data_IF_319064769522
#
_entry.id   IF_319064769522
#
_cell.length_a   1.000
_cell.length_b   1.000
_cell.length_c   1.000
_cell.angle_alpha   90.00
_cell.angle_beta   90.00
_cell.angle_gamma   90.00
#
_symmetry.space_group_name_H-M   'P 1'
#
loop_
_entity.id
_entity.type
_entity.pdbx_description
1 polymer ?
#
# COMPACT_ATOMS: atom_id res chain seq x y z
N UNK A 1 -16.34 21.67 9.30
CA UNK A 1 -15.78 20.25 8.52
C UNK A 1 -15.99 20.21 7.02
N UNK A 2 -17.80 20.59 7.29
CA UNK A 2 -18.49 20.66 5.71
C UNK A 2 -17.76 21.85 4.77
N UNK A 3 -17.17 23.12 4.95
CA UNK A 3 -16.61 23.40 4.23
C UNK A 3 -14.97 23.00 3.89
N UNK A 4 -14.32 22.24 4.68
CA UNK A 4 -13.08 21.87 4.45
C UNK A 4 -13.43 20.79 3.14
N UNK A 5 -14.55 19.88 2.83
CA UNK A 5 -15.08 18.68 2.16
C UNK A 5 -15.08 19.65 0.81
N UNK A 6 -16.32 20.39 0.88
CA UNK A 6 -16.56 21.33 -0.45
C UNK A 6 -15.11 21.80 -1.00
N UNK A 7 -14.06 22.37 0.22
CA UNK A 7 -12.77 22.91 -0.60
C UNK A 7 -11.78 21.91 -1.50
N UNK A 8 -12.14 20.48 -0.71
CA UNK A 8 -11.34 19.47 -0.93
C UNK A 8 -12.10 18.74 -2.69
N UNK A 9 -13.79 19.07 -2.41
CA UNK A 9 -14.24 18.57 -3.58
C UNK A 9 -14.04 19.28 -5.07
N UNK A 10 -13.75 20.75 -4.80
CA UNK A 10 -13.57 21.70 -6.01
C UNK A 10 -12.09 21.00 -5.81
N UNK A 11 -11.21 21.23 -5.17
CA UNK A 11 -9.78 20.39 -5.60
C UNK A 11 -9.66 19.37 -6.54
N UNK A 12 -9.94 18.19 -6.26
CA UNK A 12 -10.10 17.30 -6.87
C UNK A 12 -10.71 17.33 -7.97
N UNK A 13 -11.57 18.27 -8.25
CA UNK A 13 -12.32 18.19 -9.65
C UNK A 13 -11.17 19.15 -10.42
N UNK A 14 -11.04 19.99 -10.21
CA UNK A 14 -9.95 21.13 -10.68
C UNK A 14 -8.41 19.97 -11.18
N UNK A 15 -7.89 19.63 -10.51
CA UNK A 15 -7.14 18.44 -10.65
C UNK A 15 -7.66 17.48 -11.56
N UNK A 16 -8.94 17.07 -11.95
CA UNK A 16 -9.19 15.67 -12.41
C UNK A 16 -9.61 16.87 -13.75
N UNK A 17 -9.83 17.90 -14.05
CA UNK A 17 -9.79 18.59 -15.49
C UNK A 17 -8.41 18.79 -15.99
N UNK A 18 -7.43 19.92 -14.77
CA UNK A 18 -6.67 19.97 -15.17
C UNK A 18 -5.15 18.76 -15.91
N UNK A 19 -5.28 17.70 -15.21
CA UNK A 19 -4.20 17.01 -15.52
C UNK A 19 -4.51 15.25 -16.59
N UNK A 20 -6.21 15.09 -15.86
CA UNK A 20 -6.99 14.57 -16.68
C UNK A 20 -7.28 14.41 -17.91
N UNK A 21 -7.98 15.87 -18.26
CA UNK A 21 -8.89 16.43 -19.07
C UNK A 21 -10.60 15.47 -18.90
N UNK A 22 -10.29 15.27 -17.97
CA UNK A 22 -11.71 14.67 -17.77
C UNK A 22 -12.45 14.81 -16.47
N UNK A 23 -13.96 14.88 -15.97
CA UNK A 23 -14.59 15.42 -14.92
C UNK A 23 -14.19 14.08 -13.81
N UNK A 24 -14.23 14.69 -12.74
CA UNK A 24 -14.62 14.04 -11.79
C UNK A 24 -15.67 13.69 -11.18
N UNK A 25 -17.12 13.13 -11.15
CA UNK A 25 -18.26 13.38 -10.85
C UNK A 25 -18.86 12.78 -9.87
N UNK A 26 -18.33 12.03 -8.68
CA UNK A 26 -18.70 11.61 -6.91
C UNK A 26 -18.32 12.70 -6.34
N UNK A 27 -18.17 12.07 -4.74
CA UNK A 27 -17.97 13.04 -3.74
C UNK A 27 -16.23 12.61 -3.59
N UNK A 28 -16.22 13.62 -3.02
CA UNK A 28 -14.69 14.10 -1.87
C UNK A 28 -14.48 13.94 -0.94
N UNK A 29 -14.33 13.62 0.30
CA UNK A 29 -14.29 13.92 1.75
C UNK A 29 -12.72 13.74 2.25
N UNK A 30 -12.41 14.16 3.13
CA UNK A 30 -11.55 14.13 4.15
C UNK A 30 -11.80 12.98 4.92
N UNK A 31 -11.03 11.80 5.77
CA UNK A 31 -11.15 11.09 6.53
C UNK A 31 -10.23 10.82 7.51
N UNK A 32 -10.72 11.44 8.95
CA UNK A 32 -9.65 11.30 9.77
C UNK A 32 -9.41 9.74 10.26
N UNK A 33 -10.31 8.63 9.82
CA UNK A 33 -9.92 7.57 10.06
C UNK A 33 -8.69 6.47 9.49
N UNK A 34 -8.06 7.46 8.52
CA UNK A 34 -7.33 7.15 7.23
C UNK A 34 -5.83 7.07 8.64
N UNK A 35 -5.30 5.85 8.64
CA UNK A 35 -4.27 5.65 9.92
C UNK A 35 -3.21 6.27 8.88
N UNK A 36 -2.33 4.96 8.01
CA UNK A 36 -1.52 5.38 7.45
C UNK A 36 -0.89 5.14 5.82
N UNK A 37 -2.75 5.18 5.18
CA UNK A 37 -2.72 5.79 3.74
C UNK A 37 -2.73 7.36 3.49
N UNK A 38 -2.45 7.81 2.21
CA UNK A 38 -2.66 9.41 1.95
C UNK A 38 -4.04 9.30 1.87
N UNK A 39 -4.78 8.69 0.90
CA UNK A 39 -6.04 8.52 0.70
C UNK A 39 -6.33 7.20 0.39
N UNK A 40 -7.37 7.12 -0.47
CA UNK A 40 -8.00 6.14 -1.10
C UNK A 40 -9.20 6.14 -1.88
N UNK A 41 -9.46 5.49 -2.84
CA UNK A 41 -10.55 5.56 -3.99
C UNK A 41 -11.61 4.32 -3.52
N UNK A 42 -13.08 4.62 -3.67
CA UNK A 42 -13.63 3.77 -3.11
C UNK A 42 -14.43 2.99 -4.32
N UNK A 43 -13.98 1.50 -4.69
CA UNK A 43 -14.85 0.95 -5.60
C UNK A 43 -16.39 0.77 -5.98
N UNK A 44 -16.54 0.61 -4.91
CA UNK A 44 -18.32 0.87 -5.09
C UNK A 44 -19.14 2.18 -4.77
N UNK A 45 -18.56 3.16 -4.60
CA UNK A 45 -19.58 4.51 -4.86
C UNK A 45 -18.70 5.36 -5.89
N UNK A 46 -17.34 5.04 -6.15
CA UNK A 46 -16.40 5.76 -6.98
C UNK A 46 -15.87 7.23 -5.90
N UNK A 47 -16.28 7.74 -4.61
CA UNK A 47 -15.56 8.50 -4.03
C UNK A 47 -14.78 8.49 -3.52
N UNK A 48 -13.68 9.65 -3.25
CA UNK A 48 -12.40 9.72 -3.28
C UNK A 48 -12.16 10.31 -1.07
N UNK A 49 -11.51 9.50 -1.00
CA UNK A 49 -11.50 9.95 0.18
C UNK A 49 -9.77 10.24 0.69
N UNK A 50 -9.51 11.50 1.17
CA UNK A 50 -8.17 11.80 1.72
C UNK A 50 -7.68 12.21 3.10
N UNK A 51 -6.93 11.74 3.55
CA UNK A 51 -6.76 11.63 4.98
C UNK A 51 -6.35 13.34 5.08
N UNK A 52 -6.73 13.86 6.11
CA UNK A 52 -6.45 15.66 6.68
C UNK A 52 -5.17 15.52 7.32
N UNK A 53 -4.51 14.45 7.86
CA UNK A 53 -3.26 14.91 8.48
C UNK A 53 -1.79 15.02 6.98
N UNK A 54 -2.53 14.30 5.85
CA UNK A 54 -1.39 14.89 4.79
C UNK A 54 -1.39 15.92 4.42
N UNK A 55 -2.00 16.95 4.88
CA UNK A 55 -2.35 18.06 4.41
C UNK A 55 -1.37 19.15 5.98
N UNK A 56 -2.06 18.53 6.99
CA UNK A 56 -0.96 19.30 8.14
C UNK A 56 0.17 18.99 8.08
N UNK A 57 1.00 18.29 7.83
CA UNK A 57 2.06 17.40 8.07
C UNK A 57 3.23 17.44 6.88
N UNK A 58 2.45 17.59 5.15
CA UNK A 58 3.39 17.37 4.32
C UNK A 58 3.04 18.27 3.67
N UNK A 59 1.74 19.11 3.67
CA UNK A 59 1.88 20.20 2.61
C UNK A 59 0.75 19.77 1.41
N UNK A 60 0.39 20.68 1.23
CA UNK A 60 -0.44 20.68 -0.15
C UNK A 60 0.14 19.84 -1.42
N UNK A 61 1.03 20.15 -1.73
CA UNK A 61 1.62 19.46 -2.94
C UNK A 61 1.58 18.01 -2.55
N UNK A 62 1.74 17.91 -1.44
CA UNK A 62 1.68 16.26 -1.34
C UNK A 62 0.42 15.69 -1.33
N UNK A 63 -0.57 16.17 -0.78
CA UNK A 63 -1.96 15.95 -1.19
C UNK A 63 -2.36 15.85 -2.72
N UNK A 64 -1.83 16.69 -3.35
CA UNK A 64 -2.05 16.81 -4.83
C UNK A 64 -1.92 15.59 -5.63
N UNK A 65 -0.48 15.10 -5.01
CA UNK A 65 0.39 13.78 -5.66
C UNK A 65 -0.52 12.47 -5.08
N UNK A 66 -1.60 12.67 -4.07
CA UNK A 66 -1.92 11.73 -3.19
C UNK A 66 -3.32 11.90 -4.36
N UNK A 67 -4.39 12.89 -4.83
CA UNK A 67 -5.52 13.14 -5.43
C UNK A 67 -4.70 12.53 -6.66
N UNK A 68 -4.00 12.62 -7.48
CA UNK A 68 -3.82 12.51 -8.43
C UNK A 68 -3.25 10.60 -8.25
N UNK A 69 -3.00 10.67 -7.61
CA UNK A 69 -3.02 8.51 -7.56
C UNK A 69 -4.28 8.06 -7.52
N UNK A 70 -5.06 8.79 -6.66
CA UNK A 70 -6.41 7.83 -6.25
C UNK A 70 -7.22 8.61 -8.00
N UNK A 71 -7.31 9.22 -8.31
CA UNK A 71 -7.55 9.81 -9.96
C UNK A 71 -7.06 9.06 -11.21
N UNK A 72 -6.05 8.27 -10.95
CA UNK A 72 -5.56 7.15 -11.69
C UNK A 72 -7.06 5.94 -11.54
N UNK A 73 -6.77 6.05 -10.16
CA UNK A 73 -7.56 4.69 -9.82
C UNK A 73 -9.26 4.93 -10.61
N UNK A 74 -9.98 6.85 -10.20
CA UNK A 74 -11.15 6.46 -10.39
C UNK A 74 -11.48 6.66 -12.04
N UNK A 75 -10.42 7.06 -12.90
CA UNK A 75 -10.78 7.06 -14.34
C UNK A 75 -10.26 5.83 -14.78
N UNK A 76 -9.48 5.07 -15.02
CA UNK A 76 -9.10 3.87 -15.29
C UNK A 76 -10.23 2.60 -14.95
N UNK A 77 -10.78 2.62 -13.39
CA UNK A 77 -11.69 1.96 -13.29
C UNK A 77 -13.30 2.34 -13.74
N UNK A 78 -13.36 3.53 -13.58
CA UNK A 78 -14.88 4.05 -14.66
C UNK A 78 -14.61 3.72 -16.31
N UNK A 79 -13.74 3.92 -16.77
CA UNK A 79 -13.24 3.57 -18.23
C UNK A 79 -12.89 1.75 -18.66
N UNK A 80 -13.42 0.96 -16.80
CA UNK A 80 -13.06 -0.39 -17.60
C UNK A 80 -11.81 -1.17 -17.99
N UNK A 81 -10.59 0.19 -17.54
CA UNK A 81 -9.12 -0.05 -17.85
C UNK A 81 -8.63 -1.00 -16.64
N UNK A 82 -7.23 -1.34 -17.20
CA UNK A 82 -6.42 -1.47 -15.74
C UNK A 82 -5.93 -0.57 -14.75
N UNK A 83 -6.75 -0.57 -13.51
CA UNK A 83 -6.54 0.35 -12.47
C UNK A 83 -5.69 -0.18 -11.34
N UNK A 84 -5.35 -0.92 -11.43
CA UNK A 84 -4.75 -1.78 -10.31
C UNK A 84 -3.27 -1.04 -10.04
N UNK A 85 -2.76 -0.93 -9.29
CA UNK A 85 -0.86 -0.51 -8.99
C UNK A 85 -0.24 -1.48 -9.78
N UNK A 86 -0.26 -2.64 -9.96
CA UNK A 86 0.56 -4.30 -11.15
C UNK A 86 -0.06 -3.85 -12.40
N UNK A 87 -1.10 -3.24 -12.61
CA UNK A 87 -1.34 -2.85 -14.09
C UNK A 87 -0.88 -2.18 -14.89
N UNK A 88 -0.56 -2.06 -15.95
CA UNK A 88 0.41 -1.30 -16.79
C UNK A 88 -0.20 0.03 -17.09
N UNK A 89 -1.60 0.30 -17.58
CA UNK A 89 -2.22 1.49 -17.52
C UNK A 89 -1.94 2.75 -16.83
N UNK A 90 -2.14 1.47 -15.13
CA UNK A 90 -2.43 2.65 -13.84
C UNK A 90 -0.98 3.29 -14.02
N UNK A 91 0.10 2.63 -13.92
CA UNK A 91 1.47 2.64 -13.80
C UNK A 91 1.42 4.25 -15.19
N UNK A 92 1.27 4.16 -16.63
CA UNK A 92 1.90 5.16 -17.44
C UNK A 92 0.81 5.90 -17.36
N UNK A 93 -0.63 6.11 -16.83
CA UNK A 93 -1.16 6.95 -16.71
C UNK A 93 -0.58 8.08 -15.17
N UNK A 94 -0.37 7.10 -14.15
CA UNK A 94 0.25 7.60 -12.89
C UNK A 94 1.63 8.64 -13.29
N UNK A 95 2.46 7.95 -13.90
CA UNK A 95 3.86 8.67 -14.26
C UNK A 95 3.14 9.76 -15.34
N UNK A 96 2.13 9.63 -16.41
CA UNK A 96 2.08 11.01 -17.08
C UNK A 96 1.79 12.16 -16.64
N UNK A 97 0.66 12.15 -15.45
CA UNK A 97 0.31 13.25 -14.94
C UNK A 97 1.40 13.39 -13.65
N UNK A 98 2.29 12.90 -13.57
CA UNK A 98 3.05 13.50 -12.22
C UNK A 98 2.71 12.52 -11.00
N UNK A 99 1.73 11.77 -10.88
CA UNK A 99 1.36 11.35 -9.47
C UNK A 99 2.70 10.07 -8.99
N UNK A 100 2.33 10.09 -7.37
CA UNK A 100 3.39 8.85 -6.70
C UNK A 100 2.65 7.98 -6.68
N UNK A 101 2.85 6.58 -6.52
CA UNK A 101 3.11 5.71 -6.13
C UNK A 101 2.70 5.36 -4.64
N UNK A 102 3.25 6.36 -4.12
CA UNK A 102 3.82 5.95 -2.54
C UNK A 102 3.25 7.44 -2.30
N UNK A 103 2.76 8.21 -1.12
CA UNK A 103 2.65 9.03 -0.04
C UNK A 103 3.61 8.97 0.99
N UNK A 104 4.12 9.85 1.37
CA UNK A 104 5.14 9.97 2.24
C UNK A 104 4.45 9.93 3.53
N UNK A 105 5.53 9.12 4.36
CA UNK A 105 5.22 8.75 6.00
C UNK A 105 4.48 9.72 6.48
N UNK A 106 3.56 9.43 7.86
CA UNK A 106 3.45 10.45 8.55
C UNK A 106 3.91 10.31 10.06
N UNK A 107 4.26 11.26 10.60
CA UNK A 107 4.95 10.86 11.59
C UNK A 107 4.45 10.60 12.84
N UNK A 108 5.12 9.62 13.59
CA UNK A 108 4.61 8.20 14.31
C UNK A 108 3.83 7.21 13.29
N UNK A 109 4.02 6.94 12.49
CA UNK A 109 3.69 5.68 11.81
C UNK A 109 4.94 5.06 11.39
N UNK A 110 5.60 4.16 12.32
CA UNK A 110 7.16 3.59 11.99
C UNK A 110 5.99 1.96 10.91
N UNK A 111 7.38 2.19 9.77
CA UNK A 111 7.09 1.65 8.96
C UNK A 111 6.86 -0.18 9.92
N UNK A 112 5.50 -0.49 9.29
CA UNK A 112 5.15 -1.96 9.77
C UNK A 112 6.75 -2.47 10.15
N UNK A 113 7.17 -2.90 10.77
CA UNK A 113 8.22 -4.42 10.79
C UNK A 113 7.95 -5.20 9.80
N UNK A 114 7.84 -5.36 8.78
CA UNK A 114 7.77 -6.57 8.08
C UNK A 114 8.11 -8.16 9.14
N UNK A 115 7.62 -8.59 9.68
CA UNK A 115 7.63 -9.80 10.41
C UNK A 115 8.50 -10.75 9.14
N UNK A 116 9.47 -11.66 9.67
CA UNK A 116 10.84 -12.34 9.10
C UNK A 116 9.62 -13.69 8.73
N UNK A 117 9.76 -14.17 7.50
CA UNK A 117 9.57 -15.35 7.02
C UNK A 117 9.85 -16.50 8.10
N UNK A 118 8.60 -17.52 8.57
CA UNK A 118 8.86 -18.38 9.43
C UNK A 118 8.56 -19.64 8.68
N UNK A 119 8.20 -19.62 8.20
CA UNK A 119 7.96 -20.96 7.10
C UNK A 119 8.39 -21.00 5.63
N UNK A 120 8.84 -21.69 5.00
CA UNK A 120 9.35 -22.23 3.44
C UNK A 120 8.25 -23.62 3.16
N UNK A 121 7.47 -23.24 1.94
CA UNK A 121 6.92 -24.30 1.19
C UNK A 121 7.66 -24.94 -0.06
N UNK A 122 7.84 -25.75 -0.10
CA UNK A 122 8.81 -26.55 -1.37
C UNK A 122 8.12 -27.69 -1.92
N UNK A 123 7.89 -27.34 -3.32
CA UNK A 123 7.30 -28.19 -3.83
C UNK A 123 7.78 -29.53 -3.99
N UNK A 124 6.86 -30.81 -3.91
CA UNK A 124 7.93 -31.89 -3.79
C UNK A 124 8.25 -32.70 -5.33
N UNK A 125 7.53 -32.18 -6.35
CA UNK A 125 8.43 -32.65 -7.78
C UNK A 125 8.81 -31.19 -8.50
N UNK A 126 8.72 -30.22 -8.20
CA UNK A 126 10.01 -29.26 -9.20
C UNK A 126 10.54 -28.30 -8.29
N UNK A 127 10.88 -28.67 -6.71
CA UNK A 127 11.45 -28.02 -6.10
C UNK A 127 11.18 -26.78 -5.90
N UNK A 128 10.75 -26.13 -6.59
CA UNK A 128 10.12 -24.50 -6.38
C UNK A 128 9.39 -24.34 -4.90
N UNK A 129 10.08 -22.93 -4.47
CA UNK A 129 10.58 -22.59 -2.70
C UNK A 129 9.45 -21.29 -2.91
N UNK A 130 8.52 -21.40 -1.81
CA UNK A 130 7.67 -20.14 -1.53
C UNK A 130 7.51 -20.05 0.03
N UNK A 131 8.12 -18.58 0.70
CA UNK A 131 8.79 -17.94 1.77
C UNK A 131 7.06 -17.66 2.06
N UNK A 132 6.72 -17.95 3.61
CA UNK A 132 5.76 -17.61 4.25
C UNK A 132 6.22 -17.19 5.46
N UNK A 133 5.02 -15.99 6.00
CA UNK A 133 4.97 -15.38 7.10
C UNK A 133 4.42 -16.11 8.08
N UNK A 134 2.69 -16.85 7.71
CA UNK A 134 2.09 -17.80 8.44
C UNK A 134 2.51 -19.12 8.05
N UNK A 135 1.81 -20.04 8.89
CA UNK A 135 1.94 -21.39 8.86
C UNK A 135 0.65 -21.33 7.87
N UNK A 136 0.69 -22.33 6.65
CA UNK A 136 -0.03 -22.56 5.46
C UNK A 136 -0.63 -23.91 5.88
N UNK A 137 -2.20 -24.02 5.79
CA UNK A 137 -2.09 -26.01 5.34
C UNK A 137 -2.14 -26.33 3.81
N UNK A 138 -0.82 -27.26 3.57
CA UNK A 138 -0.34 -27.51 2.61
C UNK A 138 -1.50 -28.86 1.88
N UNK A 139 -2.46 -29.03 2.65
CA UNK A 139 -3.40 -29.84 2.22
C UNK A 139 -4.26 -28.80 1.17
N UNK A 140 -4.54 -27.87 1.10
CA UNK A 140 -5.53 -26.54 0.62
C UNK A 140 -4.55 -26.07 -1.11
N UNK A 141 -3.51 -26.17 -1.03
CA UNK A 141 -2.54 -25.51 -1.81
C UNK A 141 -1.58 -26.76 -2.67
N UNK A 142 -1.53 -26.24 -4.03
CA UNK A 142 -0.73 -26.88 -4.72
C UNK A 142 0.25 -25.58 -5.49
N UNK A 143 1.23 -26.19 -5.66
CA UNK A 143 2.87 -25.62 -6.24
C UNK A 143 1.89 -24.73 -7.24
N UNK A 144 2.23 -23.61 -7.63
CA UNK A 144 1.69 -22.36 -8.41
C UNK A 144 2.39 -22.70 -10.23
N UNK A 145 3.39 -23.57 -9.93
CA UNK A 145 4.32 -23.81 -11.39
C UNK A 145 3.86 -25.23 -12.18
N UNK A 146 4.06 -26.18 -11.14
CA UNK A 146 3.53 -27.60 -11.59
C UNK A 146 2.66 -28.63 -11.20
N UNK A 147 1.79 -27.74 -10.25
CA UNK A 147 0.53 -28.11 -9.52
C UNK A 147 0.73 -29.45 -8.87
N UNK A 148 1.96 -29.99 -8.18
CA UNK A 148 2.60 -30.63 -7.51
C UNK A 148 2.15 -30.49 -5.94
N UNK A 149 2.35 -31.59 -4.79
CA UNK A 149 2.15 -31.40 -3.77
C UNK A 149 3.17 -30.34 -3.12
N UNK A 150 2.95 -29.88 -1.96
CA UNK A 150 4.03 -28.98 -0.90
C UNK A 150 3.59 -29.50 -0.02
N UNK A 151 5.45 -29.21 0.73
CA UNK A 151 5.64 -29.69 1.87
C UNK A 151 6.05 -27.96 2.54
N UNK A 152 5.55 -27.86 4.00
CA UNK A 152 6.28 -27.38 5.11
C UNK A 152 7.32 -27.58 5.95
N UNK A 153 7.88 -26.18 5.25
CA UNK A 153 8.99 -26.52 6.50
C UNK A 153 9.42 -25.44 7.51
N UNK A 154 9.22 -25.33 8.83
CA UNK A 154 9.30 -24.27 9.56
C UNK A 154 11.01 -23.21 9.17
N UNK A 155 11.13 -22.46 9.24
CA UNK A 155 12.65 -22.05 9.42
C UNK A 155 12.79 -21.13 10.53
N UNK A 156 13.87 -21.85 11.28
CA UNK A 156 14.27 -22.03 12.58
C UNK A 156 14.92 -20.30 12.77
N UNK A 157 14.26 -19.52 13.42
CA UNK A 157 14.39 -18.36 13.87
C UNK A 157 16.05 -18.14 14.15
N UNK A 158 16.31 -17.26 13.25
CA UNK A 158 17.76 -16.31 13.60
C UNK A 158 17.42 -15.50 14.69
N UNK A 159 17.36 -15.89 16.22
CA UNK A 159 17.01 -15.58 18.01
C UNK A 159 18.02 -14.89 17.65
N UNK A 160 17.45 -13.41 18.31
CA UNK A 160 18.27 -11.81 18.38
C UNK A 160 19.18 -12.34 18.83
N UNK A 161 20.68 -12.02 18.51
CA UNK A 161 21.99 -11.39 18.97
C UNK A 161 22.06 -11.04 20.41
N UNK A 162 22.73 -11.61 21.16
CA UNK A 162 23.26 -11.36 22.38
C UNK A 162 22.91 -10.20 22.91
N UNK A 163 22.38 -10.40 24.58
CA UNK A 163 22.77 -9.57 25.52
C UNK A 163 23.62 -9.19 25.38
N UNK A 164 24.70 -7.98 25.37
CA UNK A 164 25.69 -7.98 25.94
C UNK A 164 26.15 -8.35 27.59
N UNK A 165 27.20 -9.41 27.43
CA UNK A 165 27.57 -9.87 28.55
C UNK A 165 28.16 -8.35 29.22
N UNK A 166 27.67 -8.09 30.80
CA UNK A 166 28.26 -7.05 31.22
C UNK A 166 29.70 -7.49 31.83
N UNK A 167 30.70 -7.19 31.60
CA UNK A 167 32.00 -7.49 32.26
C UNK A 167 31.80 -6.74 33.46
N UNK A 168 32.03 -7.54 34.56
CA UNK A 168 32.20 -6.99 35.78
C UNK A 168 33.78 -7.08 36.13
N UNK A 169 34.56 -6.10 36.10
CA UNK A 169 35.93 -6.14 36.31
C UNK A 169 35.86 -6.31 37.94
N UNK A 170 36.98 -6.89 38.45
CA UNK A 170 36.97 -7.24 39.56
C UNK A 170 38.02 -6.58 39.88
N UNK A 171 38.27 -5.34 40.88
CA UNK A 171 39.50 -4.77 40.83
C UNK A 171 40.46 -5.48 42.33
N UNK A 172 42.05 -5.87 41.51
CA UNK A 172 43.13 -5.88 43.07
C UNK A 172 43.80 -5.42 42.56
#
# INVERSE_FOLDING_TARGET
MQESNERLQVWIEQVSIRDFGKPFRHRARYNARLKSTGGRYLLKSHDIEINPKQLAENGAEEVERIIKHELCHYHLHIEGRGYRHRDKEFKELLQGVGGSRYCKALPGTAPKRTEPYRYRLECVHCQQTYLRKRKVDVKRYVCGRCRGPLRLLALEGQTARGKGARDTGART
#
